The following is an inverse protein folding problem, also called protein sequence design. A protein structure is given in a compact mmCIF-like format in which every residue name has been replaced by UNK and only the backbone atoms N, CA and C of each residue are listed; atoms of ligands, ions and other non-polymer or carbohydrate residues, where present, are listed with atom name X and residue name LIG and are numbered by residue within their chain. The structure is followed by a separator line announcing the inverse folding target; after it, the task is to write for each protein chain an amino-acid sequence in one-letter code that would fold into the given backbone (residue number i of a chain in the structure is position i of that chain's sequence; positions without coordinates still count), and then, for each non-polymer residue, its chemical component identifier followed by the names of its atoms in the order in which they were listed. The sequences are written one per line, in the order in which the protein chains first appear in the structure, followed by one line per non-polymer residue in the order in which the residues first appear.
data_IF_629524591207
#
_entry.id   IF_629524591207
#
_cell.length_a   1.000
_cell.length_b   1.000
_cell.length_c   1.000
_cell.angle_alpha   90.00
_cell.angle_beta   90.00
_cell.angle_gamma   90.00
#
_symmetry.space_group_name_H-M   'P 1'
#
loop_
_entity.id
_entity.type
_entity.pdbx_description
1 polymer ?
#
# COMPACT_ATOMS: atom_id res chain seq x y z
N UNK A 1 -14.82 -19.03 14.95
CA UNK A 1 -13.94 -18.20 14.22
C UNK A 1 -13.72 -17.16 15.30
N UNK A 2 -12.70 -16.64 16.36
CA UNK A 2 -12.84 -15.79 17.22
C UNK A 2 -12.14 -14.32 15.94
N UNK A 3 -12.58 -13.68 15.23
CA UNK A 3 -12.25 -12.69 15.00
C UNK A 3 -10.78 -11.50 15.66
N UNK A 4 -10.29 -11.00 14.76
CA UNK A 4 -9.50 -9.85 15.49
C UNK A 4 -9.81 -8.90 16.17
N UNK A 5 -11.52 -8.57 15.63
CA UNK A 5 -11.81 -8.10 16.32
C UNK A 5 -12.10 -8.01 18.04
N UNK A 6 -12.46 -9.18 18.31
CA UNK A 6 -12.33 -10.11 19.53
C UNK A 6 -11.33 -10.47 19.92
N UNK A 7 -10.17 -10.18 19.45
CA UNK A 7 -8.86 -10.29 19.95
C UNK A 7 -8.18 -9.69 20.19
N UNK A 8 -8.38 -8.05 19.56
CA UNK A 8 -7.17 -7.15 19.48
C UNK A 8 -7.58 -5.83 20.48
N UNK A 9 -9.01 -5.72 19.62
CA UNK A 9 -9.79 -4.28 20.06
C UNK A 9 -10.17 -3.79 21.67
N UNK A 10 -9.69 -4.59 22.57
CA UNK A 10 -9.71 -4.02 23.63
C UNK A 10 -8.14 -2.91 24.32
N UNK A 11 -7.31 -2.87 22.96
CA UNK A 11 -6.25 -2.38 23.19
C UNK A 11 -6.84 -0.65 22.58
N UNK A 12 -7.91 -0.47 21.90
CA UNK A 12 -7.91 0.40 21.34
C UNK A 12 -9.28 1.13 22.39
N UNK A 13 -8.95 2.82 22.09
CA UNK A 13 -10.41 3.52 22.88
C UNK A 13 -11.99 2.70 22.43
N UNK A 14 -12.71 2.93 22.92
CA UNK A 14 -13.78 2.71 22.07
C UNK A 14 -14.56 3.64 20.99
N UNK A 15 -14.23 5.17 21.21
CA UNK A 15 -14.35 5.98 20.46
C UNK A 15 -13.58 5.86 18.76
N UNK A 16 -11.88 5.53 18.69
CA UNK A 16 -12.07 4.87 17.61
C UNK A 16 -12.29 3.54 17.47
N UNK A 17 -12.57 2.91 18.17
CA UNK A 17 -13.23 1.57 17.32
C UNK A 17 -15.48 2.02 16.92
N UNK A 18 -15.70 3.12 17.35
CA UNK A 18 -16.85 3.56 17.02
C UNK A 18 -16.30 4.48 15.42
N UNK A 19 -15.66 4.95 15.16
CA UNK A 19 -15.09 5.65 14.25
C UNK A 19 -14.66 4.93 12.75
N UNK A 20 -13.75 3.98 13.47
CA UNK A 20 -13.40 2.60 12.43
C UNK A 20 -14.16 1.99 11.84
N UNK A 21 -15.78 1.85 12.19
CA UNK A 21 -16.87 1.26 11.45
C UNK A 21 -17.22 2.47 10.65
N UNK A 22 -17.08 3.22 10.45
CA UNK A 22 -17.15 4.40 9.36
C UNK A 22 -16.10 4.74 8.25
N UNK A 23 -15.52 3.81 8.54
CA UNK A 23 -13.98 4.00 7.45
C UNK A 23 -13.85 2.96 6.53
N UNK A 24 -13.82 3.43 5.45
CA UNK A 24 -13.59 2.26 4.69
C UNK A 24 -11.99 2.47 3.87
N UNK A 25 -11.19 1.41 4.02
CA UNK A 25 -9.64 1.76 2.97
C UNK A 25 -9.97 1.36 1.90
N UNK A 26 -8.96 2.67 1.26
CA UNK A 26 -9.20 3.20 -0.14
C UNK A 26 -9.07 2.11 -1.15
N UNK A 27 -7.46 1.52 -0.59
CA UNK A 27 -6.80 0.11 -1.39
C UNK A 27 -6.59 -0.76 -0.06
N UNK A 28 -6.46 -2.32 -0.59
CA UNK A 28 -5.90 -3.06 0.10
C UNK A 28 -5.20 -4.34 -0.42
N UNK A 29 -4.20 -4.26 -0.22
CA UNK A 29 -3.34 -5.37 -0.83
C UNK A 29 -2.24 -6.42 0.18
N UNK A 30 -2.20 -7.21 -0.58
CA UNK A 30 -1.48 -8.32 -0.10
C UNK A 30 -0.05 -9.09 -0.59
N UNK A 31 0.74 -7.85 -0.29
CA UNK A 31 2.12 -7.97 -1.20
C UNK A 31 2.57 -9.86 -0.88
N UNK A 32 2.82 -10.08 0.00
CA UNK A 32 2.99 -11.41 0.50
C UNK A 32 2.25 -11.70 1.78
N UNK A 33 2.67 -13.66 2.11
CA UNK A 33 1.80 -13.86 2.66
C UNK A 33 2.14 -13.25 4.62
N UNK A 34 1.04 -13.20 5.63
CA UNK A 34 1.24 -12.41 6.29
C UNK A 34 1.97 -10.90 6.14
N UNK A 35 1.58 -10.52 5.15
CA UNK A 35 1.62 -9.54 5.00
C UNK A 35 0.27 -8.18 4.40
N UNK A 36 -0.03 -7.16 4.60
CA UNK A 36 -1.17 -6.37 4.42
C UNK A 36 -0.71 -5.02 4.26
N UNK A 37 -0.69 -4.02 3.22
CA UNK A 37 -0.95 -2.89 2.97
C UNK A 37 -2.40 -2.24 2.42
N UNK A 38 -2.29 -1.22 3.35
CA UNK A 38 -3.92 -0.67 3.17
C UNK A 38 -3.39 0.83 3.13
N UNK A 39 -4.42 1.65 2.31
CA UNK A 39 -4.83 3.30 2.52
C UNK A 39 -5.51 3.83 2.42
N UNK A 40 -5.54 4.95 3.78
CA UNK A 40 -7.53 5.13 4.02
C UNK A 40 -7.52 6.43 3.56
N UNK A 41 -8.18 7.11 3.26
CA UNK A 41 -8.41 8.53 2.95
C UNK A 41 -8.70 9.39 4.56
N UNK A 42 -8.05 10.24 5.21
CA UNK A 42 -8.14 10.88 6.49
C UNK A 42 -9.10 11.65 6.33
N UNK A 43 -9.87 12.50 7.33
CA UNK A 43 -10.74 13.29 7.41
C UNK A 43 -10.46 14.71 7.42
N UNK A 44 -8.64 14.90 7.79
CA UNK A 44 -7.89 15.76 7.21
C UNK A 44 -7.52 15.91 5.84
N UNK A 45 -8.37 15.15 4.58
CA UNK A 45 -7.70 15.13 3.44
C UNK A 45 -6.48 14.72 3.06
N UNK A 46 -5.93 14.30 3.71
CA UNK A 46 -4.60 13.23 3.78
C UNK A 46 -4.84 12.07 3.62
N UNK A 47 -4.44 11.08 2.90
CA UNK A 47 -3.77 9.82 2.69
C UNK A 47 -3.39 9.20 4.01
N UNK A 48 -3.78 8.09 4.85
CA UNK A 48 -2.49 7.45 5.62
C UNK A 48 -2.50 6.00 4.87
N UNK A 49 -1.54 5.76 5.33
CA UNK A 49 -1.18 4.49 4.68
C UNK A 49 -0.77 4.01 5.89
N UNK A 50 -1.35 2.19 6.15
CA UNK A 50 -1.31 1.41 7.15
C UNK A 50 -0.38 -0.24 6.92
N UNK A 51 0.40 -0.42 7.03
CA UNK A 51 1.13 -2.08 7.22
C UNK A 51 0.92 -2.38 8.13
N UNK A 52 0.32 -4.14 7.87
CA UNK A 52 0.65 -5.10 8.79
C UNK A 52 1.30 -6.05 8.08
N UNK A 53 2.35 -6.51 9.51
CA UNK A 53 3.03 -7.50 9.23
C UNK A 53 2.89 -8.77 10.23
N UNK A 54 2.89 -9.94 9.64
CA UNK A 54 2.18 -11.61 10.88
C UNK A 54 3.80 -12.00 11.04
N UNK A 55 4.34 -12.07 12.45
CA UNK A 55 5.51 -12.80 12.67
C UNK A 55 5.21 -14.08 12.98
N UNK A 56 5.58 -15.41 13.31
CA UNK A 56 5.38 -16.61 13.98
C UNK A 56 6.57 -16.36 14.87
N UNK A 57 6.11 -16.52 16.42
CA UNK A 57 7.18 -16.79 17.63
C UNK A 57 7.85 -18.84 17.87
N UNK A 58 8.83 -19.12 17.63
CA UNK A 58 9.76 -20.39 17.75
C UNK A 58 8.64 -21.20 19.38
N UNK A 59 8.11 -20.09 19.68
CA UNK A 59 7.59 -20.82 21.35
C UNK A 59 5.69 -20.92 21.09
N UNK A 60 5.59 -20.70 19.76
CA UNK A 60 4.18 -20.40 19.18
C UNK A 60 3.75 -19.55 19.74
N UNK A 61 2.54 -18.94 19.34
CA UNK A 61 1.42 -17.60 19.04
C UNK A 61 2.32 -16.59 17.91
N UNK A 62 1.71 -15.71 17.48
CA UNK A 62 2.37 -14.66 16.44
C UNK A 62 2.27 -13.12 17.11
N UNK A 63 3.02 -12.15 16.17
CA UNK A 63 2.88 -10.85 16.62
C UNK A 63 2.55 -9.90 15.34
N UNK A 64 1.09 -9.69 15.31
CA UNK A 64 1.17 -8.80 14.54
C UNK A 64 1.81 -7.38 14.68
N UNK A 65 2.82 -6.81 13.52
CA UNK A 65 3.23 -5.54 13.67
C UNK A 65 2.38 -4.82 12.80
N UNK A 66 2.39 -3.58 13.74
CA UNK A 66 1.67 -2.27 12.73
C UNK A 66 2.45 -1.36 12.68
N UNK A 67 2.32 -0.52 10.99
CA UNK A 67 2.76 0.70 11.29
C UNK A 67 1.26 1.57 10.76
N UNK A 68 1.93 2.81 11.08
CA UNK A 68 0.45 3.77 10.45
C UNK A 68 1.29 4.92 10.29
N UNK A 69 0.86 5.91 9.50
CA UNK A 69 1.16 7.34 8.82
C UNK A 69 0.32 8.06 9.70
N UNK A 70 -0.43 8.19 10.45
CA UNK A 70 -1.64 8.82 11.24
C UNK A 70 -0.59 9.64 12.41
N UNK A 71 -0.72 10.26 13.18
CA UNK A 71 -0.11 11.22 13.98
C UNK A 71 -0.08 10.28 15.15
N UNK A 72 -1.12 9.36 15.83
CA UNK A 72 -1.33 8.69 16.64
C UNK A 72 -0.20 7.42 16.30
N UNK A 73 -0.34 6.70 15.41
CA UNK A 73 -0.15 5.63 14.22
C UNK A 73 1.62 5.47 14.66
N UNK A 74 2.00 6.87 14.39
CA UNK A 74 3.85 7.35 14.16
C UNK A 74 4.32 7.71 15.71
N UNK A 75 3.09 8.32 16.53
CA UNK A 75 3.48 7.88 18.02
C UNK A 75 3.31 6.50 19.09
N UNK A 76 3.40 5.12 17.94
CA UNK A 76 3.29 4.06 18.76
C UNK A 76 2.04 3.47 19.02
N UNK A 77 0.76 4.38 19.51
CA UNK A 77 -0.45 4.78 19.85
C UNK A 77 -1.78 4.07 18.59
N UNK A 78 -2.49 2.97 18.94
CA UNK A 78 -4.01 2.93 18.45
C UNK A 78 -4.48 4.40 18.15
N UNK A 79 -5.22 3.58 16.94
CA UNK A 79 -6.01 4.90 16.47
C UNK A 79 -7.35 4.15 15.84
N UNK A 80 -7.97 4.93 15.11
CA UNK A 80 -9.40 4.35 14.10
C UNK A 80 -9.11 4.02 12.86
N UNK A 81 -8.12 4.68 12.45
CA UNK A 81 -7.64 4.55 11.04
C UNK A 81 -6.87 2.53 11.30
N UNK A 82 -5.98 2.15 12.16
CA UNK A 82 -5.45 0.82 12.50
C UNK A 82 -6.65 0.20 11.91
N UNK A 83 -7.66 0.24 13.40
CA UNK A 83 -8.77 -0.12 13.50
C UNK A 83 -9.50 -0.69 12.18
N UNK A 84 -9.79 0.53 11.90
CA UNK A 84 -10.80 0.28 10.43
C UNK A 84 -9.83 -0.91 9.20
N UNK A 85 -8.70 -0.50 9.50
CA UNK A 85 -8.03 -1.34 8.83
C UNK A 85 -7.84 -3.02 9.09
N UNK A 86 -7.75 -3.12 10.39
CA UNK A 86 -7.94 -4.85 10.85
C UNK A 86 -9.56 -5.10 10.58
N UNK A 87 -10.73 -4.27 10.65
CA UNK A 87 -11.92 -4.84 10.49
C UNK A 87 -12.18 -5.43 8.93
N UNK A 88 -11.06 -4.54 7.69
CA UNK A 88 -11.17 -4.76 6.77
C UNK A 88 -10.40 -6.15 6.55
N UNK A 89 -9.23 -6.56 7.42
CA UNK A 89 -8.63 -7.50 7.27
C UNK A 89 -9.64 -8.85 7.45
N UNK A 90 -9.90 -8.60 8.61
CA UNK A 90 -11.09 -9.53 9.03
C UNK A 90 -12.59 -9.87 8.10
N UNK A 91 -13.19 -8.72 7.41
CA UNK A 91 -13.92 -9.04 6.48
C UNK A 91 -13.67 -10.03 5.57
N UNK A 92 -12.41 -9.23 5.25
CA UNK A 92 -11.73 -10.39 3.78
C UNK A 92 -10.80 -11.12 4.34
N UNK A 93 -10.89 -11.55 5.37
CA UNK A 93 -10.49 -13.16 5.68
C UNK A 93 -8.57 -13.21 5.37
N UNK A 94 -8.01 -12.40 5.37
CA UNK A 94 -6.57 -12.11 4.41
C UNK A 94 -5.67 -12.13 5.74
N UNK A 95 -6.20 -13.16 7.04
CA UNK A 95 -4.83 -13.50 7.97
C UNK A 95 -5.67 -14.50 7.98
N UNK A 96 -6.50 -15.05 7.63
CA UNK A 96 -7.26 -16.86 8.11
C UNK A 96 -6.45 -17.72 8.36
N UNK A 97 -5.09 -17.79 7.75
CA UNK A 97 -4.34 -18.97 8.62
C UNK A 97 -3.95 -18.55 10.15
N UNK A 98 -3.94 -17.55 10.81
CA UNK A 98 -4.46 -17.30 12.24
C UNK A 98 -4.93 -18.30 12.82
N UNK A 99 -4.74 -19.40 13.48
CA UNK A 99 -5.41 -20.32 13.78
C UNK A 99 -6.07 -19.80 15.24
N UNK A 100 -7.36 -20.23 16.06
CA UNK A 100 -8.18 -19.30 16.55
C UNK A 100 -7.45 -19.24 17.96
N UNK A 101 -6.66 -20.41 18.29
CA UNK A 101 -6.05 -21.02 19.79
C UNK A 101 -4.76 -20.09 19.79
N UNK A 102 -4.25 -19.78 18.60
CA UNK A 102 -2.70 -18.92 18.65
C UNK A 102 -2.59 -17.68 19.17
N UNK A 103 -1.82 -17.99 20.40
CA UNK A 103 -1.51 -16.26 20.94
C UNK A 103 -1.62 -15.27 20.00
N UNK A 104 -2.17 -14.21 20.05
CA UNK A 104 -1.96 -12.83 18.65
C UNK A 104 -1.30 -11.51 19.74
N UNK A 105 -0.73 -10.91 19.71
CA UNK A 105 -0.50 -10.04 20.29
C UNK A 105 -0.12 -8.85 18.83
N UNK A 106 -0.70 -7.67 19.37
CA UNK A 106 -0.80 -6.61 18.14
C UNK A 106 0.62 -5.62 19.09
N UNK A 107 1.04 -5.83 17.68
CA UNK A 107 2.62 -3.94 17.95
C UNK A 107 2.39 -2.94 17.54
N UNK A 108 2.18 -1.90 18.03
CA UNK A 108 2.01 -0.70 17.36
C UNK A 108 3.54 0.10 17.02
N UNK A 109 4.41 -0.14 16.76
CA UNK A 109 5.75 0.61 15.99
C UNK A 109 5.70 1.99 15.50
N UNK A 110 5.88 2.76 16.64
CA UNK A 110 6.16 4.41 16.34
C UNK A 110 7.59 4.21 14.72
N UNK A 111 6.76 5.25 14.30
CA UNK A 111 7.79 5.69 13.31
C UNK A 111 8.47 7.07 13.37
N UNK A 112 9.96 7.05 13.55
CA UNK A 112 10.57 8.40 13.82
C UNK A 112 10.36 9.55 12.83
N UNK A 113 9.42 9.26 11.47
CA UNK A 113 9.55 9.83 10.26
C UNK A 113 8.69 10.74 10.34
N UNK A 114 9.98 11.91 10.40
CA UNK A 114 8.99 13.43 10.37
C UNK A 114 8.86 14.23 9.29
N UNK A 115 7.86 13.64 9.06
CA UNK A 115 7.20 14.53 7.59
C UNK A 115 8.20 15.22 6.54
N UNK A 116 9.05 14.02 5.87
CA UNK A 116 9.52 14.98 4.61
C UNK A 116 8.43 14.41 3.45
N UNK A 117 7.90 16.05 3.32
CA UNK A 117 6.58 16.49 2.45
C UNK A 117 7.31 16.43 1.37
N UNK A 118 6.54 15.71 0.17
CA UNK A 118 6.96 15.56 -0.98
C UNK A 118 7.40 16.66 -1.33
N UNK A 119 8.64 17.47 -1.44
CA UNK A 119 9.16 18.24 -2.29
C UNK A 119 9.63 17.86 -4.03
N UNK A 120 8.32 17.63 -4.24
CA UNK A 120 8.46 17.38 -6.65
C UNK A 120 8.11 18.93 -6.26
N UNK A 121 9.29 19.65 -6.61
CA UNK A 121 9.64 20.89 -6.89
C UNK A 121 10.14 20.46 -8.46
N UNK A 122 9.77 20.14 -9.59
CA UNK A 122 9.62 20.82 -10.83
C UNK A 122 10.70 21.80 -11.28
N UNK A 123 11.94 21.86 -11.25
CA UNK A 123 12.79 23.08 -11.69
C UNK A 123 12.41 22.72 -13.40
N UNK A 124 11.44 23.13 -13.46
CA UNK A 124 10.82 23.80 -15.19
C UNK A 124 12.29 25.28 -15.39
N UNK A 125 13.31 25.28 -15.99
CA UNK A 125 14.16 26.89 -16.11
C UNK A 125 14.59 26.66 -17.42
N UNK A 126 13.50 27.21 -18.41
CA UNK A 126 14.14 27.56 -19.90
C UNK A 126 15.79 28.52 -19.29
N UNK A 127 16.58 28.13 -20.75
CA UNK A 127 16.75 29.49 -21.08
C UNK A 127 17.32 29.04 -22.57
N UNK A 128 16.78 29.78 -23.58
CA UNK A 128 16.87 30.12 -24.78
C UNK A 128 18.28 30.57 -25.10
N UNK A 129 18.73 29.92 -26.37
CA UNK A 129 19.58 30.83 -27.46
C UNK A 129 19.59 30.15 -28.36
N UNK A 130 19.03 31.08 -29.44
CA UNK A 130 18.83 31.15 -30.84
C UNK A 130 19.77 30.99 -31.34
N UNK A 131 19.84 30.59 -32.53
CA UNK A 131 20.67 31.11 -33.73
C UNK A 131 20.39 29.98 -35.14
N UNK A 132 20.00 30.04 -36.39
CA UNK A 132 19.17 29.57 -36.91
C UNK A 132 20.24 29.44 -38.73
N UNK A 133 20.59 28.10 -38.95
CA UNK A 133 20.41 28.36 -40.80
C UNK A 133 19.73 26.85 -41.07
N UNK A 134 18.92 27.28 -42.08
CA UNK A 134 18.52 26.26 -43.40
C UNK A 134 18.22 26.82 -44.67
N UNK A 135 18.50 26.12 -45.74
CA UNK A 135 17.87 25.14 -45.80
C UNK A 135 18.18 23.96 -47.03
N UNK A 136 18.42 23.16 -47.32
CA UNK A 136 18.26 21.88 -48.55
C UNK A 136 17.47 21.18 -48.77
N UNK A 137 16.60 21.83 -49.70
CA UNK A 137 15.47 20.79 -50.41
C UNK A 137 15.94 19.83 -51.52
N UNK A 138 15.21 18.58 -51.20
CA UNK A 138 14.81 17.90 -52.22
C UNK A 138 14.40 16.12 -52.02
N UNK A 139 13.00 15.87 -52.49
CA UNK A 139 12.22 14.91 -52.19
C UNK A 139 12.24 14.02 -53.52
N UNK A 140 11.57 13.10 -53.80
CA UNK A 140 11.18 11.58 -53.14
C UNK A 140 11.35 10.72 -54.08
N UNK A 141 11.03 9.07 -53.80
CA UNK A 141 10.84 8.00 -54.45
C UNK A 141 11.51 7.23 -54.20
N UNK A 142 11.24 6.15 -53.41
CA UNK A 142 11.11 4.46 -53.58
C UNK A 142 11.39 3.75 -53.08
N UNK A 143 10.54 2.38 -52.61
CA UNK A 143 10.05 1.57 -53.27
C UNK A 143 9.23 0.24 -51.91
N UNK A 144 8.02 -0.08 -52.10
CA UNK A 144 7.58 -1.49 -52.38
C UNK A 144 8.38 -2.14 -50.98
N UNK A 145 6.87 -2.75 -50.49
CA UNK A 145 7.21 -3.66 -49.52
C UNK A 145 7.54 -5.16 -49.17
N UNK A 146 7.24 -6.16 -49.09
CA UNK A 146 6.09 -6.21 -47.89
C UNK A 146 6.41 -7.31 -46.82
N UNK A 147 5.67 -7.28 -45.39
CA UNK A 147 5.54 -8.50 -44.84
C UNK A 147 5.06 -9.79 -44.96
N UNK A 148 5.39 -10.88 -45.13
CA UNK A 148 4.92 -12.17 -44.77
C UNK A 148 5.61 -13.09 -44.23
N UNK A 149 4.86 -13.61 -43.01
CA UNK A 149 3.78 -14.78 -42.47
C UNK A 149 4.43 -15.99 -42.68
N UNK A 150 4.49 -16.77 -42.07
CA UNK A 150 4.02 -17.78 -41.12
C UNK A 150 5.39 -19.00 -41.91
N UNK A 151 5.73 -20.20 -40.71
CA UNK A 151 4.91 -21.52 -40.95
C UNK A 151 5.28 -22.41 -40.10
N UNK A 152 4.73 -23.43 -39.38
CA UNK A 152 4.27 -24.51 -38.31
C UNK A 152 5.37 -25.72 -39.32
N UNK A 153 6.31 -26.55 -37.85
CA UNK A 153 6.38 -28.00 -37.74
C UNK A 153 6.95 -28.39 -36.37
N UNK A 154 6.21 -29.53 -35.84
CA UNK A 154 6.20 -30.43 -35.86
C UNK A 154 6.32 -31.64 -36.48
N UNK A 155 6.72 -32.83 -36.04
CA UNK A 155 7.05 -33.90 -36.22
C UNK A 155 8.61 -34.00 -35.55
N UNK A 156 9.54 -34.82 -35.15
CA UNK A 156 8.89 -36.26 -35.20
C UNK A 156 9.19 -36.70 -33.60
#
# INVERSE_FOLDING_TARGET
MKTLEKRLFHLFAPADVARARSITPAAVACPRVGQVRASVAGDDGAEHEVRLELSAHRRGGMTLESHCTTAAGRAGRPCAVLAAVLLEVDRRGLLSSIHEQTPLTLDIVASEETGAAAADTAADTDTDTDTAEAPGAADPRDAAGPIRAGRRGSQR
#
